data_IF_792191526382
#
_entry.id   IF_792191526382
#
_cell.length_a   1.000
_cell.length_b   1.000
_cell.length_c   1.000
_cell.angle_alpha   90.00
_cell.angle_beta   90.00
_cell.angle_gamma   90.00
#
_symmetry.space_group_name_H-M   'P 1'
#
loop_
_entity.id
_entity.type
_entity.pdbx_description
1 polymer ?
#
# COMPACT_ATOMS: atom_id res chain seq x y z
N UNK A 1 6.80 23.87 1.77
CA UNK A 1 7.23 22.81 2.17
C UNK A 1 6.95 23.25 4.02
N UNK A 2 6.95 24.03 4.03
CA UNK A 2 7.17 24.67 5.49
C UNK A 2 6.14 24.23 6.57
N UNK A 3 6.89 24.00 7.68
CA UNK A 3 5.37 23.03 8.84
C UNK A 3 5.32 24.63 9.76
N UNK A 4 3.84 24.57 9.56
CA UNK A 4 3.14 25.63 10.39
C UNK A 4 3.34 25.52 11.73
N UNK A 5 2.64 24.60 11.90
CA UNK A 5 2.25 23.62 13.59
C UNK A 5 2.59 22.26 13.34
N UNK A 6 2.96 21.83 14.39
CA UNK A 6 3.23 19.97 14.74
C UNK A 6 2.61 19.75 15.95
N UNK A 7 2.41 18.53 16.57
CA UNK A 7 1.96 17.91 17.42
C UNK A 7 2.38 16.57 17.36
N UNK A 8 3.39 15.87 18.28
CA UNK A 8 3.97 14.76 17.98
C UNK A 8 4.54 14.30 16.81
N UNK A 9 5.00 14.92 15.55
CA UNK A 9 4.83 15.03 14.04
C UNK A 9 5.84 13.13 14.05
N UNK A 10 6.34 13.06 14.68
CA UNK A 10 7.06 11.46 14.49
C UNK A 10 6.41 10.58 15.53
N UNK A 11 5.47 10.54 15.76
CA UNK A 11 4.98 9.49 16.69
C UNK A 11 4.56 8.64 15.77
N UNK A 12 4.84 7.16 15.95
CA UNK A 12 4.37 5.72 15.27
C UNK A 12 3.22 5.64 15.99
N UNK A 13 2.23 5.36 15.01
CA UNK A 13 0.98 6.00 15.34
C UNK A 13 0.25 4.93 13.55
N UNK A 14 -0.83 3.81 14.43
CA UNK A 14 -1.22 3.16 13.45
C UNK A 14 -2.13 4.23 12.19
N UNK A 15 -1.60 3.76 10.24
CA UNK A 15 -2.41 5.12 9.53
C UNK A 15 -3.38 4.56 9.49
N UNK A 16 -3.91 3.52 9.48
CA UNK A 16 -5.14 3.09 9.11
C UNK A 16 -5.37 3.64 7.38
N UNK A 17 -6.63 3.59 6.55
CA UNK A 17 -6.62 3.88 5.21
C UNK A 17 -6.10 5.04 4.56
N UNK A 18 -5.27 5.95 5.53
CA UNK A 18 -4.94 6.84 4.91
C UNK A 18 -2.92 6.36 4.49
N UNK A 19 -2.71 5.16 4.90
CA UNK A 19 -1.63 4.41 4.07
C UNK A 19 -1.73 4.03 2.56
N UNK A 20 -2.94 3.79 2.09
CA UNK A 20 -3.71 4.06 0.86
C UNK A 20 -3.17 5.18 -0.22
N UNK A 21 -3.06 6.20 -0.11
CA UNK A 21 -1.88 6.89 -0.44
C UNK A 21 -0.61 6.75 -0.66
N UNK A 22 0.15 6.24 0.18
CA UNK A 22 1.08 4.84 0.03
C UNK A 22 1.46 4.39 -1.52
N UNK A 23 0.81 3.67 -1.38
CA UNK A 23 -0.22 2.61 -2.24
C UNK A 23 -0.26 3.26 -3.53
N UNK A 24 -1.04 4.18 -3.71
CA UNK A 24 -1.39 4.88 -4.66
C UNK A 24 -0.07 5.46 -5.99
N UNK A 25 0.54 6.28 -4.66
CA UNK A 25 1.78 6.80 -5.68
C UNK A 25 2.90 5.62 -5.67
N UNK A 26 2.79 4.74 -5.33
CA UNK A 26 4.17 3.41 -5.47
C UNK A 26 3.24 2.99 -7.27
N UNK A 27 1.97 2.82 -6.88
CA UNK A 27 1.54 1.81 -8.26
C UNK A 27 1.33 2.79 -9.46
N UNK A 28 0.71 4.14 -8.85
CA UNK A 28 0.31 4.80 -10.36
C UNK A 28 1.32 4.96 -11.58
N UNK A 29 2.64 4.97 -10.90
CA UNK A 29 3.20 5.12 -12.29
C UNK A 29 3.68 3.91 -12.91
N UNK A 30 3.31 3.00 -12.29
CA UNK A 30 4.18 1.47 -12.96
C UNK A 30 2.71 0.01 -13.78
N UNK A 31 1.48 1.07 -13.24
CA UNK A 31 0.55 0.46 -14.12
C UNK A 31 -0.28 0.60 -15.38
N UNK A 32 -0.68 0.04 -16.39
CA UNK A 32 -1.12 0.84 -17.44
C UNK A 32 -2.80 0.89 -16.81
N UNK A 33 -3.03 2.37 -17.05
CA UNK A 33 -4.69 2.58 -16.44
C UNK A 33 -5.65 1.54 -17.41
N UNK A 34 -5.67 1.61 -18.59
CA UNK A 34 -6.39 0.79 -19.07
C UNK A 34 -6.32 -0.66 -19.16
N UNK A 35 -5.20 -1.28 -18.83
CA UNK A 35 -5.20 -2.80 -18.58
C UNK A 35 -6.68 -3.49 -18.12
N UNK A 36 -6.59 -4.55 -17.85
CA UNK A 36 -7.95 -5.14 -17.49
C UNK A 36 -7.63 -5.90 -16.54
N UNK A 37 -8.27 -6.10 -14.83
CA UNK A 37 -7.71 -6.77 -14.33
C UNK A 37 -9.05 -8.02 -13.53
N UNK A 38 -8.48 -8.94 -13.09
CA UNK A 38 -9.41 -10.47 -12.89
C UNK A 38 -9.18 -10.44 -11.47
N UNK A 39 -9.28 -9.69 -10.27
CA UNK A 39 -8.84 -9.79 -8.98
C UNK A 39 -9.27 -11.66 -8.81
N UNK A 40 -8.70 -11.84 -7.40
CA UNK A 40 -8.79 -13.42 -7.28
C UNK A 40 -9.88 -13.36 -6.19
N UNK A 41 -10.36 -14.34 -5.74
CA UNK A 41 -11.48 -14.67 -4.57
C UNK A 41 -11.12 -13.83 -3.33
N UNK A 42 -9.81 -14.54 -2.63
CA UNK A 42 -9.21 -13.60 -1.84
C UNK A 42 -8.95 -12.28 -1.80
N UNK A 43 -8.66 -11.49 -2.96
CA UNK A 43 -8.96 -9.87 -2.71
C UNK A 43 -10.41 -9.39 -2.66
N UNK A 44 -10.55 -10.15 -3.16
CA UNK A 44 -12.30 -10.05 -3.43
C UNK A 44 -12.84 -9.82 -1.90
N UNK A 45 -12.59 -10.82 -1.02
CA UNK A 45 -13.44 -10.78 0.06
C UNK A 45 -12.31 -10.16 0.89
N UNK A 46 -11.36 -9.51 1.27
CA UNK A 46 -10.61 -8.36 2.01
C UNK A 46 -11.97 -8.05 3.15
N UNK A 47 -11.28 -8.17 4.23
CA UNK A 47 -11.86 -7.59 5.24
C UNK A 47 -12.25 -6.06 5.41
N UNK A 48 -13.47 -5.19 6.07
CA UNK A 48 -13.34 -4.21 6.10
C UNK A 48 -14.08 -3.28 4.81
N UNK A 49 -13.45 -2.09 4.76
CA UNK A 49 -14.16 -1.14 3.57
C UNK A 49 -13.71 -2.30 2.08
N UNK A 50 -14.98 -2.49 1.07
CA UNK A 50 -14.55 -3.09 0.05
C UNK A 50 -15.46 -2.11 -0.87
N UNK A 51 -15.19 -1.91 -1.91
CA UNK A 51 -16.27 -1.26 -3.43
C UNK A 51 -16.72 -2.81 -3.77
N UNK A 52 -16.84 -3.96 -3.47
CA UNK A 52 -17.31 -5.03 -4.06
C UNK A 52 -17.68 -5.46 -4.96
N UNK A 53 -15.54 -5.85 -5.36
CA UNK A 53 -15.03 -6.68 -6.35
C UNK A 53 -16.16 -8.40 -6.24
N UNK A 54 -15.83 -8.56 -7.71
CA UNK A 54 -16.36 -9.70 -7.67
C UNK A 54 -14.97 -10.16 -8.87
N UNK A 55 -14.98 -11.58 -8.47
CA UNK A 55 -13.29 -12.01 -9.66
C UNK A 55 -13.69 -12.60 -11.04
N UNK A 56 -14.37 -11.54 -11.71
CA UNK A 56 -14.53 -11.60 -12.90
C UNK A 56 -13.56 -10.49 -13.73
N UNK A 57 -12.95 -10.46 -15.22
CA UNK A 57 -12.03 -9.88 -15.67
C UNK A 57 -13.08 -8.00 -16.33
N UNK A 58 -13.70 -7.21 -15.30
CA UNK A 58 -14.59 -6.09 -16.02
C UNK A 58 -14.01 -4.92 -15.21
N UNK A 59 -12.69 -4.43 -14.29
CA UNK A 59 -12.59 -3.51 -13.87
C UNK A 59 -11.14 -2.94 -14.45
N UNK A 60 -10.77 -2.07 -15.41
CA UNK A 60 -9.75 -1.49 -15.20
C UNK A 60 -8.93 -1.19 -14.17
N UNK A 61 -7.43 -1.16 -14.44
CA UNK A 61 -6.56 -0.22 -13.03
C UNK A 61 -7.35 0.53 -12.75
N UNK A 62 -7.86 1.84 -13.68
CA UNK A 62 -8.06 3.14 -13.48
C UNK A 62 -9.58 2.85 -12.08
N UNK A 63 -10.31 2.06 -12.86
CA UNK A 63 -11.47 1.50 -11.41
C UNK A 63 -11.09 1.50 -10.17
N UNK A 64 -9.98 0.46 -10.11
CA UNK A 64 -9.66 0.24 -9.25
C UNK A 64 -8.31 1.23 -8.31
N UNK A 65 -7.74 2.38 -8.84
CA UNK A 65 -7.17 3.22 -8.41
C UNK A 65 -8.81 4.48 -7.76
N UNK A 66 -9.77 4.36 -8.68
CA UNK A 66 -10.32 5.26 -7.94
C UNK A 66 -10.87 4.73 -6.55
N UNK A 67 -11.21 3.13 -6.53
CA UNK A 67 -12.06 2.56 -5.83
C UNK A 67 -11.18 2.48 -4.38
N UNK A 68 -9.78 2.13 -4.61
CA UNK A 68 -8.47 2.55 -3.82
C UNK A 68 -8.94 4.13 -2.98
N UNK A 69 -8.95 4.89 -3.64
CA UNK A 69 -8.84 6.38 -2.88
C UNK A 69 -10.06 7.20 -2.96
N UNK A 70 -11.32 6.60 -3.23
CA UNK A 70 -12.46 7.52 -3.42
C UNK A 70 -13.06 6.74 -2.15
N UNK A 71 -13.64 5.45 -1.91
CA UNK A 71 -14.40 4.71 -1.57
C UNK A 71 -13.16 3.81 -0.45
N UNK A 72 -12.29 3.88 -0.62
CA UNK A 72 -11.20 3.07 0.25
C UNK A 72 -11.22 1.56 0.20
N UNK A 73 -11.70 1.05 -0.75
CA UNK A 73 -11.53 -0.64 -0.99
C UNK A 73 -10.35 -1.28 -0.74
N UNK A 74 -10.34 -2.10 0.24
CA UNK A 74 -8.88 -3.00 0.60
C UNK A 74 -9.45 -4.00 -0.41
N UNK A 75 -10.37 -4.33 -1.10
CA UNK A 75 -10.45 -5.22 -2.12
C UNK A 75 -9.61 -5.02 -3.37
N UNK A 76 -9.57 -3.23 -3.60
CA UNK A 76 -9.12 -2.84 -5.00
C UNK A 76 -7.92 -2.58 -4.35
N UNK A 77 -7.30 -2.33 -2.97
CA UNK A 77 -6.13 -2.33 -2.81
C UNK A 77 -5.28 -3.48 -2.72
N UNK A 78 -5.72 -4.88 -3.19
CA UNK A 78 -5.44 -6.19 -3.15
C UNK A 78 -5.20 -6.84 -4.69
N UNK A 79 -6.06 -6.14 -5.09
CA UNK A 79 -5.97 -6.42 -6.77
C UNK A 79 -5.45 -5.67 -7.23
N UNK A 80 -5.44 -4.39 -6.85
CA UNK A 80 -3.78 -3.72 -7.29
C UNK A 80 -2.76 -4.17 -7.08
N UNK A 81 -2.54 -4.81 -5.73
CA UNK A 81 -1.31 -5.18 -5.71
C UNK A 81 -1.16 -6.67 -6.88
N UNK A 82 -1.92 -7.07 -6.68
CA UNK A 82 -1.87 -8.37 -7.75
C UNK A 82 -1.45 -8.26 -9.15
N UNK A 83 -2.27 -6.87 -9.54
CA UNK A 83 -1.86 -6.32 -10.64
C UNK A 83 -0.29 -6.06 -11.08
N UNK A 84 0.00 -5.63 -9.59
CA UNK A 84 1.48 -5.41 -9.78
C UNK A 84 2.76 -6.80 -9.72
N UNK A 85 2.01 -7.63 -9.52
CA UNK A 85 2.74 -9.15 -9.17
C UNK A 85 3.13 -9.60 -7.90
N UNK A 86 2.19 -9.16 -7.56
CA UNK A 86 1.58 -9.94 -5.75
C UNK A 86 1.97 -8.68 -4.74
N UNK A 87 1.61 -9.20 -3.32
CA UNK A 87 1.77 -8.54 -2.42
C UNK A 87 2.96 -8.34 -1.79
N UNK A 88 3.87 -9.33 -1.67
CA UNK A 88 5.23 -9.46 -1.41
C UNK A 88 6.19 -8.19 -2.07
N UNK A 89 5.93 -8.25 -3.46
CA UNK A 89 6.26 -7.24 -4.05
C UNK A 89 6.17 -5.53 -4.05
N UNK A 90 4.82 -5.50 -4.20
CA UNK A 90 3.60 -4.49 -3.60
C UNK A 90 4.42 -3.87 -2.37
N UNK A 91 4.60 -4.37 -1.09
CA UNK A 91 5.12 -4.44 0.14
C UNK A 91 6.51 -3.81 0.01
N UNK A 92 7.44 -4.50 -0.40
CA UNK A 92 8.73 -4.05 -0.99
C UNK A 92 8.98 -2.70 -1.64
N UNK A 93 8.09 -2.44 -2.87
CA UNK A 93 8.28 -0.91 -3.47
C UNK A 93 7.54 -0.51 -2.50
N UNK A 94 6.16 -0.23 -1.91
CA UNK A 94 5.52 0.47 -0.71
C UNK A 94 6.63 1.04 -0.12
N UNK A 95 7.79 0.06 1.00
CA UNK A 95 8.18 0.45 1.75
C UNK A 95 9.50 1.31 1.04
N UNK A 96 9.84 1.11 -0.24
CA UNK A 96 10.99 1.64 -1.06
C UNK A 96 10.69 2.88 -1.58
N UNK A 97 9.50 3.35 -2.04
CA UNK A 97 9.02 4.93 -1.76
C UNK A 97 9.14 5.42 -0.76
N UNK A 98 8.81 5.29 0.37
CA UNK A 98 8.56 5.51 1.18
C UNK A 98 9.76 6.13 2.00
N UNK A 99 11.21 5.01 1.77
CA UNK A 99 12.19 5.70 2.56
C UNK A 99 12.86 7.00 0.94
N UNK A 100 12.20 6.57 -0.01
CA UNK A 100 13.02 7.46 -1.16
C UNK A 100 12.15 9.12 -1.13
N UNK A 101 11.26 9.21 -0.04
CA UNK A 101 10.69 9.99 0.07
C UNK A 101 11.05 10.65 1.74
N UNK A 102 12.21 9.90 2.28
CA UNK A 102 12.58 10.08 3.58
C UNK A 102 11.06 10.04 4.86
N UNK A 103 10.56 9.10 4.49
CA UNK A 103 9.04 8.86 5.41
C UNK A 103 10.09 7.51 6.07
N UNK A 104 10.93 7.62 6.85
CA UNK A 104 11.36 6.77 7.67
C UNK A 104 10.66 6.31 8.84
N UNK A 105 9.49 6.72 9.73
CA UNK A 105 8.64 6.17 10.35
C UNK A 105 7.41 5.50 9.83
N UNK A 106 7.62 5.64 8.36
CA UNK A 106 5.91 4.80 7.54
C UNK A 106 6.88 3.34 7.31
N UNK A 107 6.32 2.14 7.78
CA UNK A 107 7.03 0.54 7.57
C UNK A 107 5.04 0.18 6.99
N UNK A 108 4.99 -0.47 5.72
CA UNK A 108 3.52 -0.98 5.33
C UNK A 108 4.17 -2.40 5.56
N UNK A 109 2.48 -2.81 5.78
CA UNK A 109 3.03 -4.17 5.68
C UNK A 109 1.40 -5.01 5.19
N UNK A 110 0.70 -3.79 4.83
CA UNK A 110 -0.44 -4.07 3.77
C UNK A 110 -0.64 -3.03 2.66
N UNK A 111 -1.05 -3.47 1.55
CA UNK A 111 -1.58 -2.31 0.98
C UNK A 111 -2.99 -1.35 1.60
N UNK A 112 -3.34 -1.69 1.52
CA UNK A 112 -4.81 -1.08 2.18
C UNK A 112 -5.15 -0.21 3.66
N UNK A 113 -3.79 -0.62 4.59
CA UNK A 113 -3.70 0.20 6.05
C UNK A 113 -4.26 -0.77 7.24
N UNK A 114 -5.22 -1.65 6.81
CA UNK A 114 -5.75 -1.77 8.01
C UNK A 114 -4.33 -2.62 8.97
N UNK A 115 -4.91 -3.10 10.17
CA UNK A 115 -3.50 -3.48 11.10
C UNK A 115 -3.20 -4.84 11.08
N UNK A 116 -1.84 -4.96 10.85
CA UNK A 116 -0.74 -5.46 11.15
C UNK A 116 0.26 -5.02 12.05
N UNK A 117 0.66 -6.04 12.58
CA UNK A 117 1.87 -6.22 13.57
C UNK A 117 3.54 -5.31 13.01
N UNK A 118 3.69 -4.02 13.93
CA UNK A 118 4.71 -3.64 12.71
C UNK A 118 4.28 -2.91 11.92
N UNK A 119 3.15 -2.36 11.36
CA UNK A 119 2.79 -1.15 10.79
C UNK A 119 2.72 -0.19 11.23
N UNK A 120 3.14 0.99 10.64
CA UNK A 120 2.62 1.95 11.37
C UNK A 120 3.20 3.40 9.81
N UNK A 121 3.11 4.71 10.91
CA UNK A 121 3.41 5.55 10.06
C UNK A 121 3.50 6.84 11.22
N UNK A 122 3.94 8.13 10.95
CA UNK A 122 3.41 9.04 11.19
C UNK A 122 2.76 10.51 10.79
N UNK A 123 2.71 11.59 11.15
CA UNK A 123 1.63 12.91 10.63
C UNK A 123 2.93 13.30 9.51
N UNK A 124 3.98 13.39 10.02
CA UNK A 124 5.30 14.15 9.08
C UNK A 124 5.20 13.76 7.86
N UNK A 125 5.47 12.04 8.47
CA UNK A 125 5.63 10.82 6.88
C UNK A 125 4.34 10.98 5.95
N UNK A 126 3.30 11.01 6.25
CA UNK A 126 2.08 11.18 5.82
C UNK A 126 1.83 12.35 4.89
N UNK A 127 2.64 13.34 5.73
CA UNK A 127 2.44 14.58 4.47
C UNK A 127 3.75 14.93 3.58
N UNK A 128 4.63 14.11 3.98
CA UNK A 128 5.67 13.79 2.36
C UNK A 128 5.20 12.96 1.53
N UNK A 129 4.02 11.89 1.61
CA UNK A 129 3.61 11.34 1.36
C UNK A 129 2.56 12.15 0.52
N UNK A 130 2.00 12.64 1.00
CA UNK A 130 0.77 13.68 0.58
C UNK A 130 1.06 14.61 -0.33
N UNK A 131 2.55 15.32 -0.02
CA UNK A 131 2.95 16.41 -1.03
C UNK A 131 3.12 15.88 -2.69
N UNK A 132 4.34 14.11 -1.93
CA UNK A 132 4.28 13.16 -3.27
C UNK A 132 3.60 13.29 -4.09
N UNK A 133 2.37 12.54 -4.03
CA UNK A 133 1.13 12.37 -4.63
C UNK A 133 0.60 13.34 -4.92
N UNK A 134 0.41 14.58 -4.42
CA UNK A 134 -0.08 15.44 -5.10
C UNK A 134 0.73 16.58 -5.97
N UNK A 135 1.54 16.41 -6.11
CA UNK A 135 2.22 16.53 -7.52
C UNK A 135 2.38 15.61 -8.80
N UNK A 136 1.97 14.24 -8.13
CA UNK A 136 1.22 13.73 -9.25
C UNK A 136 -0.10 13.87 -10.06
N UNK A 137 -0.59 14.11 -11.46
CA UNK A 137 -1.83 14.37 -11.82
C UNK A 137 -2.60 13.58 -11.78
N UNK A 138 -2.23 12.01 -11.92
CA UNK A 138 -3.01 10.98 -12.00
C UNK A 138 -4.20 11.00 -10.84
N UNK A 139 -2.66 10.82 -9.29
CA UNK A 139 -3.17 11.29 -7.99
C UNK A 139 -4.12 12.25 -7.85
N UNK A 140 -3.59 13.20 -7.85
CA UNK A 140 -4.78 14.72 -7.49
C UNK A 140 -6.26 14.25 -8.19
N UNK A 141 -5.98 13.47 -9.71
CA UNK A 141 -6.85 13.41 -10.27
C UNK A 141 -8.29 12.14 -9.20
N UNK A 142 -7.85 11.64 -9.12
CA UNK A 142 -8.39 10.34 -8.23
C UNK A 142 -8.98 10.68 -6.67
N UNK A 143 -7.88 11.77 -5.89
CA UNK A 143 -8.62 12.14 -4.95
C UNK A 143 -9.23 13.54 -4.80
N UNK A 144 -9.58 13.70 -5.91
CA UNK A 144 -10.93 14.82 -6.26
C UNK A 144 -11.81 15.16 -6.67
N UNK A 145 -11.77 13.57 -7.29
CA UNK A 145 -13.19 12.92 -7.93
C UNK A 145 -13.91 12.68 -6.68
N UNK A 146 -15.22 13.62 -6.83
CA UNK A 146 -16.34 13.11 -5.69
C UNK A 146 -17.16 12.29 -6.29
N UNK A 147 -17.54 11.68 -7.45
CA UNK A 147 -18.49 10.92 -7.53
C UNK A 147 -18.13 10.09 -8.96
N UNK A 148 -17.75 8.69 -9.10
CA UNK A 148 -17.78 8.38 -10.77
C UNK A 148 -18.34 6.79 -10.26
N UNK A 149 -18.73 6.37 -12.28
CA UNK A 149 -19.40 5.16 -12.41
C UNK A 149 -18.07 4.05 -12.31
N UNK A 150 -18.69 3.18 -11.67
CA UNK A 150 -18.24 1.98 -11.18
C UNK A 150 -18.36 0.06 -12.20
N UNK A 151 -17.70 -0.75 -12.20
CA UNK A 151 -18.41 -1.13 -13.05
C UNK A 151 -18.71 -2.27 -12.26
N UNK A 152 -19.79 -3.03 -12.71
CA UNK A 152 -20.65 -4.43 -11.93
C UNK A 152 -20.92 -5.60 -12.83
N UNK A 153 -21.11 -6.68 -12.29
CA UNK A 153 -21.55 -7.61 -13.38
C UNK A 153 -22.35 -7.64 -14.30
N UNK A 154 -23.73 -6.46 -13.71
CA UNK A 154 -24.55 -5.92 -14.78
C UNK A 154 -24.32 -4.48 -14.90
N UNK A 155 -23.58 -4.11 -15.78
CA UNK A 155 -23.73 -2.35 -15.92
C UNK A 155 -22.76 -2.08 -14.82
N UNK A 156 -23.57 -0.60 -14.60
CA UNK A 156 -22.46 -0.23 -13.54
C UNK A 156 -23.19 0.81 -12.44
N UNK A 157 -22.61 0.96 -11.21
CA UNK A 157 -22.83 1.82 -10.25
C UNK A 157 -22.36 2.94 -10.12
N UNK A 158 -22.62 3.99 -8.74
CA UNK A 158 -22.22 5.10 -8.69
C UNK A 158 -20.88 4.57 -7.11
N UNK A 159 -19.77 5.67 -7.12
CA UNK A 159 -19.28 5.36 -6.07
C UNK A 159 -18.78 6.78 -5.79
N UNK A 160 -19.40 7.34 -3.97
CA UNK A 160 -19.21 8.71 -3.69
C UNK A 160 -18.04 8.34 -3.36
N UNK A 161 -16.51 9.48 -3.18
CA UNK A 161 -15.88 9.53 -2.33
C UNK A 161 -15.80 10.29 -0.59
N UNK A 162 -15.47 8.96 0.03
CA UNK A 162 -15.48 9.30 1.39
C UNK A 162 -15.22 10.49 2.09
N UNK A 163 -13.94 11.35 1.63
CA UNK A 163 -14.01 13.07 2.01
C UNK A 163 -15.13 13.53 2.10
N UNK A 164 -15.57 13.81 2.86
CA UNK A 164 -16.92 14.78 3.57
C UNK A 164 -16.72 16.24 3.12
N UNK A 165 -15.14 17.07 3.06
CA UNK A 165 -15.29 18.02 2.94
C UNK A 165 -14.83 18.50 1.55
N UNK A 166 -14.96 17.37 0.63
CA UNK A 166 -14.96 17.26 -1.18
C UNK A 166 -16.09 18.04 -1.56
N UNK A 167 -16.22 19.18 -1.73
CA UNK A 167 -17.21 19.97 -2.84
C UNK A 167 -18.20 20.73 -1.35
N UNK A 168 -17.91 20.92 -0.24
CA UNK A 168 -18.10 21.44 0.96
C UNK A 168 -17.04 22.69 1.20
N UNK A 169 -15.97 21.98 1.27
CA UNK A 169 -14.59 22.99 2.09
C UNK A 169 -14.30 23.84 0.75
N UNK A 170 -14.06 25.30 0.43
CA UNK A 170 -13.60 25.69 0.05
C UNK A 170 -12.12 25.41 -0.57
N UNK A 171 -11.97 24.62 -2.17
CA UNK A 171 -10.30 24.42 -2.58
C UNK A 171 -10.29 23.06 -1.82
N UNK A 172 -10.60 22.44 -1.28
CA UNK A 172 -10.80 21.17 -0.93
C UNK A 172 -10.35 20.26 -2.16
N UNK A 173 -9.02 19.19 -2.18
CA UNK A 173 -8.73 18.61 -3.10
C UNK A 173 -8.74 17.19 -2.53
N UNK A 174 -8.56 16.77 -1.79
CA UNK A 174 -8.56 15.17 -1.04
C UNK A 174 -7.63 15.26 0.29
N UNK A 175 -7.14 13.92 0.93
CA UNK A 175 -6.64 13.14 0.37
C UNK A 175 -7.38 11.94 0.44
N UNK A 176 -7.52 11.63 1.87
CA UNK A 176 -7.24 9.89 2.29
C UNK A 176 -7.72 10.37 3.92
N UNK A 177 -9.01 9.78 4.10
CA UNK A 177 -9.70 9.30 5.36
C UNK A 177 -9.06 7.54 5.43
N UNK A 178 -9.04 7.29 7.21
CA UNK A 178 -9.01 6.14 7.57
C UNK A 178 -9.06 5.73 9.17
N UNK A 179 -9.71 4.90 9.15
CA UNK A 179 -10.20 4.33 10.45
C UNK A 179 -10.49 2.84 10.87
N UNK A 180 -9.83 2.74 11.71
CA UNK A 180 -10.25 1.62 12.28
C UNK A 180 -9.91 1.44 13.94
N UNK A 181 -10.34 0.62 14.78
CA UNK A 181 -10.56 0.50 16.24
C UNK A 181 -8.90 0.78 17.22
N UNK A 182 -8.18 0.21 16.68
CA UNK A 182 -6.81 0.20 17.37
C UNK A 182 -6.41 1.95 16.28
N UNK A 183 -6.32 2.06 15.26
CA UNK A 183 -5.72 3.40 14.76
C UNK A 183 -6.64 4.17 14.82
N UNK A 184 -7.81 4.09 15.44
CA UNK A 184 -8.61 5.52 15.53
C UNK A 184 -8.86 6.10 14.15
N UNK A 185 -9.32 7.61 14.51
CA UNK A 185 -9.35 8.01 13.01
C UNK A 185 -7.94 8.84 13.07
N UNK A 186 -7.78 8.74 11.54
CA UNK A 186 -6.65 9.31 11.02
C UNK A 186 -7.17 9.79 9.47
N UNK A 187 -6.66 11.24 9.19
CA UNK A 187 -6.94 12.06 7.75
C UNK A 187 -5.80 12.91 7.75
N UNK A 188 -5.48 12.89 5.99
CA UNK A 188 -4.71 14.05 5.44
C UNK A 188 -5.56 14.15 4.26
N UNK A 189 -5.40 15.71 4.88
CA UNK A 189 -6.80 17.01 4.33
C UNK A 189 -5.56 17.89 3.28
N UNK A 190 -6.09 17.93 1.93
CA UNK A 190 -5.48 19.36 1.17
C UNK A 190 -5.77 19.82 0.61
N UNK A 191 -5.98 21.13 0.35
CA UNK A 191 -6.96 22.59 0.14
C UNK A 191 -6.16 23.34 -0.50
N UNK A 192 -6.43 24.29 -1.74
CA UNK A 192 -5.81 25.45 -2.51
C UNK A 192 -6.73 26.36 -2.78
N UNK A 193 -6.02 27.58 -1.71
CA UNK A 193 -6.23 28.44 -2.33
C UNK A 193 -5.54 29.72 -2.46
N UNK A 194 -6.02 30.77 -3.67
CA UNK A 194 -5.10 31.81 -4.30
C UNK A 194 -3.14 30.80 -4.26
N UNK A 195 -3.25 29.77 -5.24
CA UNK A 195 -1.84 29.11 -5.68
C UNK A 195 -1.41 28.62 -4.09
N UNK A 196 -1.38 28.48 -2.86
CA UNK A 196 -1.06 28.02 -2.26
C UNK A 196 -2.07 26.75 -1.93
N UNK A 197 -1.28 25.90 -1.54
CA UNK A 197 -2.18 24.64 -0.61
C UNK A 197 -1.38 24.19 0.38
N UNK A 198 -2.60 24.37 1.65
CA UNK A 198 -2.17 23.56 2.93
C UNK A 198 -2.57 22.30 3.05
N UNK A 199 -1.72 21.39 3.63
CA UNK A 199 -1.57 20.01 3.88
C UNK A 199 -2.21 19.91 5.40
N UNK A 200 -3.19 19.28 5.87
CA UNK A 200 -3.55 19.18 7.12
C UNK A 200 -3.45 17.63 7.92
N UNK A 201 -2.84 16.98 8.60
CA UNK A 201 -2.58 15.51 8.66
C UNK A 201 -2.87 15.64 10.33
N UNK A 202 -3.69 14.52 10.71
CA UNK A 202 -3.89 14.20 12.09
C UNK A 202 -4.32 12.45 12.03
N UNK A 203 -3.90 11.87 13.32
CA UNK A 203 -3.72 10.51 13.64
C UNK A 203 -4.41 10.71 15.13
N UNK A 204 -4.83 9.57 15.28
CA UNK A 204 -5.35 8.65 16.60
C UNK A 204 -6.29 9.63 17.18
N UNK A 205 -7.31 10.30 15.81
CA UNK A 205 -8.14 10.98 16.63
C UNK A 205 -9.58 10.14 17.26
N UNK A 206 -9.83 10.22 17.97
CA UNK A 206 -10.98 9.44 18.81
C UNK A 206 -12.75 9.63 18.31
N UNK A 207 -12.65 10.75 17.80
CA UNK A 207 -14.24 10.87 17.27
C UNK A 207 -14.60 11.71 15.64
N UNK A 208 -15.36 12.50 15.86
CA UNK A 208 -15.45 13.22 14.43
C UNK A 208 -14.34 14.34 14.19
N UNK A 209 -14.08 14.56 12.71
CA UNK A 209 -12.64 15.20 12.83
C UNK A 209 -12.83 16.27 11.54
N UNK A 210 -14.27 16.44 10.82
CA UNK A 210 -14.08 16.95 9.89
C UNK A 210 -14.10 18.78 10.29
N UNK A 211 -14.45 19.13 10.90
CA UNK A 211 -14.58 20.58 11.63
C UNK A 211 -13.42 20.90 11.62
N UNK A 212 -12.66 20.08 12.66
CA UNK A 212 -11.37 20.27 13.31
C UNK A 212 -10.24 20.23 12.12
N UNK A 213 -10.75 19.59 10.85
CA UNK A 213 -9.98 19.73 9.31
C UNK A 213 -9.53 21.07 9.26
N UNK A 214 -11.39 21.42 9.02
CA UNK A 214 -11.99 22.74 8.28
C UNK A 214 -11.12 23.66 8.94
N UNK A 215 -11.45 23.89 10.35
CA UNK A 215 -10.43 24.86 11.25
C UNK A 215 -8.98 24.89 11.05
N UNK A 216 -8.57 23.45 11.03
CA UNK A 216 -7.26 23.50 10.41
C UNK A 216 -6.63 24.20 8.76
N UNK A 217 -7.44 24.01 8.56
CA UNK A 217 -6.90 24.11 6.99
C UNK A 217 -7.71 26.18 6.85
N UNK A 218 -8.79 26.51 7.58
CA UNK A 218 -8.53 28.37 7.84
C UNK A 218 -7.61 28.71 8.52
N UNK A 219 -6.86 27.75 9.70
CA UNK A 219 -5.77 29.11 10.10
C UNK A 219 -4.74 28.51 10.09
N UNK A 220 -4.54 27.26 8.84
CA UNK A 220 -3.14 27.45 7.89
C UNK A 220 -3.58 28.50 6.85
N UNK A 221 -4.26 28.65 6.40
CA UNK A 221 -4.06 29.86 5.52
C UNK A 221 -3.96 31.04 5.93
N UNK A 222 -4.77 31.47 6.94
CA UNK A 222 -4.51 32.21 7.48
C UNK A 222 -3.46 32.97 8.04
N UNK A 223 -2.60 32.03 8.86
CA UNK A 223 -1.45 32.00 9.55
C UNK A 223 -0.03 32.27 8.73
N UNK A 224 -0.16 31.77 7.15
CA UNK A 224 0.86 31.15 6.11
C UNK A 224 1.59 33.00 5.98
N UNK A 225 3.00 32.44 6.23
CA UNK A 225 3.57 33.73 5.58
C UNK A 225 3.72 34.88 6.93
N UNK A 226 2.68 34.60 7.67
CA UNK A 226 2.77 35.24 9.28
C UNK A 226 3.50 35.16 10.30
N UNK A 227 3.54 33.63 10.61
CA UNK A 227 4.04 33.15 11.67
C UNK A 227 5.93 32.14 11.06
N UNK A 228 6.57 31.93 12.21
CA UNK A 228 7.49 31.54 11.75
C UNK A 228 7.52 29.67 11.78
N UNK A 229 7.62 28.92 10.44
CA UNK A 229 7.63 27.80 10.56
C UNK A 229 8.31 26.80 11.95
N UNK A 230 7.87 26.15 12.49
CA UNK A 230 8.17 25.03 13.45
C UNK A 230 9.09 23.64 12.62
N UNK A 231 9.29 23.95 11.30
CA UNK A 231 10.03 22.85 10.86
C UNK A 231 9.91 23.43 9.17
N UNK A 232 10.43 22.11 8.13
CA UNK A 232 10.41 22.18 6.55
C UNK A 232 10.22 20.76 6.35
N UNK A 233 9.18 20.10 5.65
CA UNK A 233 8.70 18.98 5.10
C UNK A 233 10.21 18.59 3.77
N UNK A 234 11.10 17.72 4.17
CA UNK A 234 12.71 17.22 3.64
C UNK A 234 12.01 16.99 2.26
N UNK A 235 13.03 17.32 0.96
CA UNK A 235 12.79 16.86 -0.34
C UNK A 235 12.77 15.44 -0.43
N UNK A 236 12.09 14.60 -1.31
CA UNK A 236 12.62 13.25 -2.25
C UNK A 236 14.36 13.12 -2.02
N UNK A 237 14.91 12.14 -2.07
CA UNK A 237 16.12 11.47 -2.33
C UNK A 237 15.60 12.25 -3.58
N UNK A 238 17.18 12.40 -4.42
CA UNK A 238 17.43 12.25 -5.80
C UNK A 238 17.65 11.11 -6.31
N UNK A 239 17.17 10.85 -7.36
CA UNK A 239 17.61 9.43 -7.68
C UNK A 239 18.99 9.88 -8.91
N UNK A 240 19.83 9.13 -7.62
CA UNK A 240 21.81 9.36 -8.32
C UNK A 240 21.21 8.59 -9.21
N UNK A 241 21.88 8.80 -10.41
CA UNK A 241 22.21 7.82 -11.64
C UNK A 241 23.16 6.42 -11.07
N UNK A 242 22.69 5.09 -10.65
CA UNK A 242 23.28 4.33 -10.48
C UNK A 242 24.56 4.45 -11.22
N UNK A 243 25.91 4.56 -10.37
CA UNK A 243 26.83 4.65 -11.66
C UNK A 243 27.01 3.51 -12.70
N UNK A 244 27.31 4.27 -14.01
CA UNK A 244 27.04 2.82 -14.90
C UNK A 244 28.37 1.91 -14.59
N UNK A 245 28.05 0.66 -14.98
CA UNK A 245 28.95 -0.13 -14.33
C UNK A 245 30.62 0.26 -15.31
N UNK A 246 31.40 0.81 -14.94
CA UNK A 246 32.89 1.33 -15.19
C UNK A 246 33.23 0.19 -16.17
N UNK A 247 33.51 0.45 -17.35
CA UNK A 247 34.03 -0.68 -18.60
C UNK A 247 35.03 -1.13 -17.98
N UNK A 248 34.85 -2.93 -17.62
CA UNK A 248 35.55 -3.87 -17.64
C UNK A 248 36.69 -4.04 -18.78
N UNK A 249 37.87 -2.75 -17.55
CA UNK A 249 39.13 -2.54 -18.37
C UNK A 249 39.62 -4.33 -18.43
N UNK A 250 39.79 -5.21 -19.65
CA UNK A 250 40.22 -5.91 -19.86
C UNK A 250 41.74 -5.99 -19.40
N UNK A 251 41.81 -7.11 -18.18
CA UNK A 251 43.57 -7.21 -17.95
C UNK A 251 43.97 -8.13 -19.55
N UNK A 252 45.36 -7.32 -19.50
CA UNK A 252 46.01 -8.12 -20.26
C UNK A 252 46.32 -9.55 -20.09
N UNK A 253 46.17 -10.37 -21.27
CA UNK A 253 46.21 -11.72 -21.03
C UNK A 253 47.67 -12.09 -20.78
N UNK A 254 47.70 -13.44 -19.47
CA UNK A 254 48.83 -13.48 -19.02
C UNK A 254 49.11 -14.57 -20.10
N UNK A 255 51.01 -14.30 -20.36
CA UNK A 255 51.31 -15.28 -21.28
C UNK A 255 51.16 -16.97 -21.22
N UNK A 256 51.08 -17.37 -22.28
CA UNK A 256 50.07 -19.09 -22.66
C UNK A 256 51.72 -19.77 -21.56
N UNK A 257 51.44 -20.37 -20.52
CA UNK A 257 52.30 -21.58 -19.91
C UNK A 257 52.39 -22.67 -21.21
N UNK A 258 53.80 -23.08 -21.24
CA UNK A 258 53.94 -24.64 -22.07
C UNK A 258 53.36 -25.63 -21.63
N UNK A 259 53.03 -26.07 -22.75
CA UNK A 259 52.52 -27.16 -22.48
C UNK A 259 52.90 -28.35 -22.10
N UNK A 260 52.50 -28.96 -21.51
CA UNK A 260 52.70 -30.31 -20.70
C UNK A 260 52.44 -31.67 -21.46
N UNK A 261 52.91 -32.64 -21.90
CA UNK A 261 52.81 -33.46 -22.57
C UNK A 261 51.99 -34.49 -21.94
N UNK A 262 50.72 -35.29 -22.47
CA UNK A 262 49.72 -36.05 -22.29
C UNK A 262 50.22 -37.44 -21.04
N UNK A 263 50.44 -37.56 -20.17
CA UNK A 263 49.80 -38.68 -19.13
C UNK A 263 49.01 -39.61 -19.64
N UNK A 264 49.60 -40.85 -19.28
CA UNK A 264 49.22 -42.02 -19.77
C UNK A 264 47.19 -42.82 -19.06
N UNK A 265 46.62 -42.65 -19.72
CA UNK A 265 45.23 -43.19 -18.80
C UNK A 265 45.59 -44.58 -18.20
N UNK A 266 45.44 -44.43 -17.02
CA UNK A 266 45.04 -46.02 -16.30
C UNK A 266 43.85 -46.80 -16.29
N UNK A 267 43.09 -47.76 -16.13
CA UNK A 267 42.13 -47.99 -16.28
C UNK A 267 41.15 -47.80 -15.34
N UNK A 268 40.01 -47.56 -15.52
CA UNK A 268 38.48 -47.49 -14.62
C UNK A 268 38.33 -48.60 -13.78
N UNK A 269 37.89 -49.02 -12.56
CA UNK A 269 37.53 -49.88 -11.70
C UNK A 269 36.25 -50.52 -12.17
N UNK A 270 36.21 -51.70 -11.85
CA UNK A 270 34.62 -52.54 -12.82
C UNK A 270 33.49 -52.24 -10.99
N UNK A 271 32.10 -51.66 -11.99
CA UNK A 271 31.29 -51.38 -10.76
C UNK A 271 30.29 -53.05 -10.51
N UNK A 272 30.52 -53.36 -9.55
CA UNK A 272 29.87 -54.36 -8.79
C UNK A 272 28.57 -53.95 -8.55
N UNK A 273 27.83 -54.70 -8.70
CA UNK A 273 26.36 -54.75 -9.11
C UNK A 273 25.99 -55.43 -7.90
N UNK A 274 24.93 -54.51 -6.90
CA UNK A 274 24.48 -55.77 -5.72
C UNK A 274 22.96 -55.15 -5.22
N UNK A 275 21.81 -55.27 -5.67
CA UNK A 275 21.36 -56.10 -4.65
C UNK A 275 19.97 -55.66 -4.40
N UNK A 276 19.03 -55.78 -4.93
CA UNK A 276 17.65 -55.12 -4.51
C UNK A 276 17.67 -55.80 -2.99
N UNK A 277 16.71 -54.63 -2.61
CA UNK A 277 15.64 -54.70 -1.43
C UNK A 277 14.63 -54.20 -1.10
N UNK A 278 13.47 -55.09 -1.34
CA UNK A 278 12.02 -54.91 -1.03
C UNK A 278 11.41 -53.97 -0.52
N UNK A 279 9.78 -53.15 -0.37
CA UNK A 279 9.79 -51.80 -0.02
C UNK A 279 8.99 -52.61 1.51
N UNK A 280 9.32 -51.82 2.49
CA UNK A 280 8.91 -52.14 4.34
C UNK A 280 7.74 -51.02 3.65
N UNK A 281 6.32 -51.46 4.13
CA UNK A 281 5.29 -50.49 4.79
C UNK A 281 5.48 -50.78 6.13
N UNK A 282 4.43 -49.47 6.11
CA UNK A 282 4.24 -48.79 7.73
C UNK A 282 2.90 -48.54 7.44
N UNK A 283 2.33 -49.62 8.77
CA UNK A 283 0.67 -49.54 8.30
C UNK A 283 0.60 -48.39 9.27
N UNK A 284 -0.55 -47.58 9.44
CA UNK A 284 -1.25 -47.08 10.11
C UNK A 284 -2.34 -47.09 10.78
N UNK A 285 -2.21 -47.00 12.70
CA UNK A 285 -2.98 -47.53 13.33
C UNK A 285 -4.58 -46.15 13.22
N UNK A 286 -5.69 -47.04 12.55
CA UNK A 286 -6.82 -46.20 12.94
C UNK A 286 -6.82 -45.97 14.02
N UNK A 287 -7.23 -45.14 15.32
CA UNK A 287 -7.99 -45.05 16.42
C UNK A 287 -9.70 -43.76 16.31
N UNK A 288 -10.46 -44.38 16.44
CA UNK A 288 -11.82 -43.61 16.17
C UNK A 288 -11.69 -43.16 17.59
N UNK A 289 -12.64 -42.32 17.50
CA UNK A 289 -12.88 -41.44 18.96
C UNK A 289 -14.20 -40.24 18.69
N UNK A 290 -15.29 -40.98 19.05
CA UNK A 290 -16.91 -40.30 18.57
C UNK A 290 -17.13 -39.82 19.78
N UNK A 291 -18.01 -38.06 19.05
CA UNK A 291 -19.25 -37.87 19.86
C UNK A 291 -18.95 -36.32 20.54
N UNK A 292 -19.19 -35.80 20.85
CA UNK A 292 -20.48 -34.80 21.26
C UNK A 292 -20.76 -33.76 20.46
N UNK A 293 -22.22 -33.58 20.34
CA UNK A 293 -23.26 -32.87 19.34
C UNK A 293 -23.41 -31.95 21.10
N UNK A 294 -23.29 -30.65 21.68
CA UNK A 294 -24.50 -29.99 22.56
C UNK A 294 -24.49 -28.78 21.78
N UNK A 295 -25.89 -28.20 21.18
CA UNK A 295 -26.24 -27.30 20.63
C UNK A 295 -27.02 -26.84 21.99
N UNK A 296 -26.89 -25.30 21.74
CA UNK A 296 -27.48 -24.05 22.56
C UNK A 296 -27.99 -23.05 21.46
N UNK A 297 -29.41 -23.35 21.47
CA UNK A 297 -30.18 -22.04 20.58
C UNK A 297 -30.42 -21.18 22.09
N UNK A 298 -30.12 -20.01 21.92
CA UNK A 298 -30.59 -19.30 23.15
C UNK A 298 -31.35 -17.69 22.25
N UNK A 299 -32.30 -17.69 21.68
CA UNK A 299 -33.95 -16.67 21.12
C UNK A 299 -33.22 -15.64 22.32
N UNK A 300 -33.24 -14.34 21.79
CA UNK A 300 -33.58 -13.31 22.71
C UNK A 300 -34.29 -12.16 21.93
N UNK A 301 -35.82 -12.63 21.72
CA UNK A 301 -36.55 -11.51 21.50
C UNK A 301 -36.67 -10.52 22.85
N UNK A 302 -37.07 -8.92 21.90
CA UNK A 302 -37.77 -8.21 22.53
C UNK A 302 -37.74 -7.52 23.75
N UNK A 303 -37.71 -6.13 23.89
CA UNK A 303 -38.20 -5.24 24.58
C UNK A 303 -37.45 -3.84 24.62
N UNK A 304 -38.26 -2.89 23.68
CA UNK A 304 -38.90 -1.83 23.81
C UNK A 304 -37.63 -0.68 22.94
#
# INVERSE_FOLDING_TARGET
GDVLAAKDPHGHYRPASTLKALTAITLIPKLDKKRVVRPSPEACNEEGSAVGLVPKPIYTVEDLFRALLMVSGNDAANALAEANGGMRKTLAEMNQVARRLQAYDTVAKTPSGLDRPGQRSSAYDLALIARAGLAMPGFRRYVSTKVAKFPAPKGHYEIANHNRLLGRYQGMIGVKNGWTSKALGSFVGAATRNGHTIIVVIMRHPGWFWDEVADLLDWGFAVRGKVTPVGTLVPPLSETPSPSPAPVQALPAAPAAPAVPPAAQAPAPAVRSSGERSPMAFAVPAAGGALALVGLLAAYRLRR
#
